data_IF_531482193134
#
_entry.id   IF_531482193134
#
_cell.length_a   1.000
_cell.length_b   1.000
_cell.length_c   1.000
_cell.angle_alpha   90.00
_cell.angle_beta   90.00
_cell.angle_gamma   90.00
#
_symmetry.space_group_name_H-M   'P 1'
#
loop_
_entity.id
_entity.type
_entity.pdbx_description
1 polymer ?
#
# COMPACT_ATOMS: atom_id res chain seq x y z
N UNK A 1 7.15 20.25 3.53
CA UNK A 1 7.84 19.57 3.91
C UNK A 1 7.59 18.32 2.81
N UNK A 2 8.75 17.23 2.48
CA UNK A 2 7.79 15.94 1.18
C UNK A 2 7.87 14.72 2.25
N UNK A 3 6.58 14.83 1.87
CA UNK A 3 6.24 13.53 3.00
C UNK A 3 6.72 12.40 2.05
N UNK A 4 7.77 11.27 2.60
CA UNK A 4 8.48 10.62 2.47
C UNK A 4 8.18 9.73 2.09
N UNK A 5 6.41 9.11 1.35
CA UNK A 5 5.77 8.83 0.72
C UNK A 5 4.99 9.59 -0.24
N UNK A 6 5.61 10.15 -1.55
CA UNK A 6 5.45 10.90 -2.24
C UNK A 6 4.10 9.88 -3.23
N UNK A 7 2.93 10.35 -3.82
CA UNK A 7 1.73 9.63 -4.25
C UNK A 7 2.15 8.91 -5.64
N UNK A 8 3.25 9.48 -6.13
CA UNK A 8 3.86 8.16 -7.17
C UNK A 8 4.29 7.03 -6.76
N UNK A 9 4.81 7.05 -5.30
CA UNK A 9 5.86 5.76 -4.81
C UNK A 9 4.17 4.79 -4.39
N UNK A 10 3.31 5.15 -3.80
CA UNK A 10 2.22 4.51 -3.50
C UNK A 10 1.59 3.79 -4.55
N UNK A 11 1.15 4.47 -5.62
CA UNK A 11 0.69 3.90 -6.93
C UNK A 11 1.74 2.90 -7.21
N UNK A 12 2.83 3.38 -7.92
CA UNK A 12 3.91 2.42 -8.49
C UNK A 12 3.73 0.71 -7.10
N UNK A 13 3.58 1.63 -6.15
CA UNK A 13 4.07 0.17 -5.13
C UNK A 13 2.53 -0.81 -5.23
N UNK A 14 1.84 0.07 -5.15
CA UNK A 14 0.21 -0.53 -5.56
C UNK A 14 -0.03 -1.47 -6.92
N UNK A 15 0.76 -0.82 -7.73
CA UNK A 15 0.89 -1.38 -9.62
C UNK A 15 1.39 -2.45 -9.62
N UNK A 16 2.59 -2.62 -8.82
CA UNK A 16 3.61 -4.34 -8.79
C UNK A 16 3.39 -4.95 -8.04
N UNK A 17 1.90 -4.50 -7.00
CA UNK A 17 2.01 -5.78 -6.12
C UNK A 17 0.59 -6.12 -7.02
N UNK A 18 0.02 -5.54 -7.76
CA UNK A 18 -0.67 -5.83 -8.73
C UNK A 18 -0.94 -6.98 -9.79
N UNK A 19 0.37 -6.33 -10.66
CA UNK A 19 1.07 -7.24 -11.35
C UNK A 19 1.92 -8.93 -10.94
N UNK A 20 2.87 -8.70 -9.77
CA UNK A 20 3.46 -9.74 -9.15
C UNK A 20 3.02 -10.84 -8.20
N UNK A 21 2.06 -9.87 -7.33
CA UNK A 21 1.13 -10.27 -6.57
C UNK A 21 0.93 -11.90 -6.72
N UNK A 22 0.00 -12.50 -5.58
CA UNK A 22 -1.28 -13.93 -6.33
C UNK A 22 -2.48 -13.11 -5.87
N UNK A 23 -3.26 -13.16 -7.36
CA UNK A 23 -4.69 -13.02 -6.84
C UNK A 23 -6.04 -13.29 -6.67
N UNK A 24 -6.76 -13.17 -5.20
CA UNK A 24 -7.38 -13.93 -4.72
C UNK A 24 -8.65 -12.77 -4.56
N UNK A 25 -9.69 -13.40 -4.90
CA UNK A 25 -11.02 -12.24 -5.78
C UNK A 25 -10.89 -11.12 -5.79
N UNK A 26 -11.14 -10.21 -5.20
CA UNK A 26 -10.85 -9.17 -5.83
C UNK A 26 -9.43 -8.01 -5.41
N UNK A 27 -8.64 -8.59 -4.13
CA UNK A 27 -7.26 -8.32 -3.27
C UNK A 27 -6.26 -9.47 -4.07
N UNK A 28 -4.79 -8.29 -3.91
CA UNK A 28 -3.67 -8.83 -4.60
C UNK A 28 -2.56 -9.06 -3.45
N UNK A 29 -2.24 -10.33 -3.23
CA UNK A 29 -1.10 -9.95 -1.56
C UNK A 29 0.54 -10.20 -2.68
N UNK A 30 1.33 -9.97 -2.19
CA UNK A 30 2.43 -9.73 -2.38
C UNK A 30 3.39 -9.65 -1.41
N UNK A 31 4.24 -10.50 -1.11
CA UNK A 31 5.36 -10.09 0.08
C UNK A 31 4.67 -9.96 1.43
N UNK A 32 3.97 -10.22 1.62
CA UNK A 32 2.92 -10.06 2.77
C UNK A 32 1.89 -8.60 2.97
N UNK A 33 2.58 -7.76 1.64
CA UNK A 33 1.35 -7.00 1.72
C UNK A 33 0.00 -7.27 0.81
N UNK A 34 -1.02 -6.82 1.51
CA UNK A 34 -2.81 -6.82 0.64
C UNK A 34 -2.79 -5.46 -0.11
N UNK A 35 -3.26 -5.85 -1.45
CA UNK A 35 -3.73 -4.44 -2.32
C UNK A 35 -4.96 -4.95 -2.88
N UNK A 36 -5.98 -3.92 -2.85
CA UNK A 36 -7.40 -4.05 -3.08
C UNK A 36 -7.66 -2.53 -3.42
N UNK A 37 -9.13 -2.05 -4.00
CA UNK A 37 -9.79 -0.74 -4.10
C UNK A 37 -10.99 -1.06 -3.02
N UNK A 38 -11.82 -0.11 -3.42
CA UNK A 38 -13.40 0.51 -3.28
C UNK A 38 -13.94 -0.63 -4.32
N UNK A 39 -15.24 -0.68 -4.11
CA UNK A 39 -16.33 -1.08 -4.92
C UNK A 39 -16.05 -0.13 -6.56
N UNK A 40 -16.00 0.86 -5.93
CA UNK A 40 -16.28 2.14 -7.26
C UNK A 40 -14.71 2.44 -7.87
N UNK A 41 -13.79 1.80 -7.13
CA UNK A 41 -12.59 1.69 -7.79
C UNK A 41 -11.79 2.84 -7.28
N UNK A 42 -12.17 3.69 -6.80
CA UNK A 42 -11.53 5.57 -6.37
C UNK A 42 -10.46 5.56 -5.23
N UNK A 43 -10.68 4.38 -4.55
CA UNK A 43 -9.50 4.65 -2.54
C UNK A 43 -9.14 3.25 -3.24
N UNK A 44 -7.61 3.35 -3.31
CA UNK A 44 -6.85 2.13 -3.15
C UNK A 44 -6.64 2.01 -1.69
N UNK A 45 -6.14 0.44 -1.10
CA UNK A 45 -6.25 0.50 0.40
C UNK A 45 -4.90 -0.84 0.01
N UNK A 46 -3.77 -0.15 0.71
CA UNK A 46 -2.30 -1.18 1.05
C UNK A 46 -2.25 -1.54 2.04
N UNK A 47 -2.46 -2.69 2.80
CA UNK A 47 -2.19 -3.00 4.07
C UNK A 47 -1.62 -4.39 4.41
N UNK A 48 -0.72 -4.49 5.71
CA UNK A 48 -0.60 -5.58 6.45
C UNK A 48 -1.50 -6.18 7.97
N UNK A 49 -0.61 -6.55 8.22
CA UNK A 49 -1.09 -7.13 9.72
C UNK A 49 -1.47 -6.04 10.80
N UNK A 50 -0.98 -5.55 10.56
CA UNK A 50 -0.70 -3.87 11.69
C UNK A 50 -0.91 -2.44 11.00
N UNK A 51 -0.77 -2.52 9.86
CA UNK A 51 -1.11 -0.65 9.17
C UNK A 51 -2.00 -1.03 8.06
N UNK A 52 -2.80 -0.30 7.76
CA UNK A 52 -4.00 0.11 6.78
C UNK A 52 -4.00 1.51 6.28
N UNK A 53 -3.28 1.62 4.70
CA UNK A 53 -3.31 2.67 3.68
C UNK A 53 -4.25 2.82 3.51
N UNK A 54 -4.73 3.85 3.56
CA UNK A 54 -6.45 4.17 2.55
C UNK A 54 -5.45 5.73 1.58
N UNK A 55 -5.84 5.08 0.44
CA UNK A 55 -4.85 6.78 -0.68
C UNK A 55 -6.06 6.73 -1.43
N UNK A 56 -7.01 7.88 -1.74
CA UNK A 56 -8.15 8.63 -1.72
C UNK A 56 -7.41 9.76 -2.94
N UNK A 57 -8.62 10.47 -3.22
CA UNK A 57 -8.54 11.62 -4.15
C UNK A 57 -7.40 12.30 -3.83
N UNK A 58 -7.07 13.27 -4.51
CA UNK A 58 -6.22 14.87 -4.33
C UNK A 58 -5.57 14.47 -3.18
N UNK A 59 -4.79 13.15 -3.43
CA UNK A 59 -3.48 12.79 -3.28
C UNK A 59 -3.52 12.77 -1.51
N UNK A 60 -4.82 12.46 -0.85
CA UNK A 60 -5.40 12.05 0.56
C UNK A 60 -4.84 11.30 0.95
N UNK A 61 -4.50 10.85 2.17
CA UNK A 61 -3.93 9.28 2.52
C UNK A 61 -4.10 9.09 3.78
N UNK A 62 -4.31 8.54 4.54
CA UNK A 62 -4.52 7.92 6.20
C UNK A 62 -3.91 7.01 6.22
N UNK A 63 -2.85 6.50 7.15
CA UNK A 63 -2.41 5.38 7.84
C UNK A 63 -3.40 5.54 9.27
N UNK A 64 -4.04 4.09 9.53
CA UNK A 64 -4.24 3.46 10.71
C UNK A 64 -3.07 2.38 11.15
N UNK A 65 -2.71 2.74 12.43
CA UNK A 65 -1.67 1.63 12.91
C UNK A 65 -1.59 2.22 14.62
N UNK A 66 -0.67 1.10 14.99
CA UNK A 66 -1.28 1.41 16.91
C UNK A 66 0.01 1.71 17.31
N UNK A 67 1.39 1.38 16.56
CA UNK A 67 2.80 2.04 17.05
C UNK A 67 3.58 2.55 15.91
N UNK A 68 4.35 3.41 16.10
CA UNK A 68 5.35 3.58 15.15
C UNK A 68 5.96 2.84 14.58
N UNK A 69 6.46 1.30 15.47
CA UNK A 69 7.15 0.64 14.95
C UNK A 69 6.24 -0.24 13.37
N UNK A 70 5.10 -0.56 14.05
CA UNK A 70 4.54 -0.69 12.80
C UNK A 70 4.26 -0.33 11.43
N UNK A 71 4.53 0.74 11.45
CA UNK A 71 4.24 2.24 10.45
C UNK A 71 6.10 2.08 9.94
N UNK A 72 6.84 1.68 10.83
CA UNK A 72 8.54 1.25 9.85
C UNK A 72 8.93 0.37 8.96
N UNK A 73 7.93 -0.70 9.33
CA UNK A 73 8.46 -2.18 9.28
C UNK A 73 7.37 -2.15 8.08
N UNK A 74 5.75 -1.89 7.84
CA UNK A 74 5.36 -1.64 6.84
C UNK A 74 5.66 -0.50 5.70
N UNK A 75 6.30 0.53 5.64
CA UNK A 75 7.15 1.60 4.80
C UNK A 75 8.69 0.41 4.41
N UNK A 76 9.08 0.24 5.23
CA UNK A 76 10.48 -1.09 5.15
C UNK A 76 9.91 -2.27 3.25
N UNK A 77 8.77 -3.13 3.69
CA UNK A 77 8.17 -3.68 2.91
C UNK A 77 7.73 -3.03 1.69
N UNK A 78 7.15 -1.48 1.87
CA UNK A 78 7.10 -1.41 0.52
C UNK A 78 8.03 -1.38 0.07
N UNK A 79 9.02 -0.69 0.20
CA UNK A 79 10.24 0.09 -0.30
C UNK A 79 11.13 -1.35 -0.66
N UNK A 80 10.95 -2.39 -0.10
CA UNK A 80 11.28 -3.52 -0.43
C UNK A 80 10.56 -3.86 -1.64
N UNK A 81 9.38 -4.03 -2.08
CA UNK A 81 8.81 -4.38 -3.29
C UNK A 81 9.07 -3.37 -4.18
N UNK A 82 9.24 -1.94 -4.00
CA UNK A 82 9.30 -1.31 -5.23
C UNK A 82 11.05 -1.57 -5.75
N UNK A 83 11.74 -1.84 -4.42
CA UNK A 83 13.16 -1.82 -5.19
C UNK A 83 13.51 -3.60 -6.04
N UNK A 84 12.58 -4.57 -5.38
CA UNK A 84 12.96 -6.07 -5.92
C UNK A 84 11.76 -5.99 -7.73
N UNK A 85 10.91 -5.44 -7.56
CA UNK A 85 9.73 -5.42 -8.96
C UNK A 85 10.08 -3.93 -9.53
#
# INVERSE_FOLDING_TARGET
MKNELDSKFLLQVFDKIRQHGDKEDEQYKLMGITAFTDYDGYTLFIEDVNVKLQFGFHNQYRFDYTSADHYVSFEKKLKQIDNTF
#
